data_IF_396715181813
#
_entry.id   IF_396715181813
#
_cell.length_a   1.000
_cell.length_b   1.000
_cell.length_c   1.000
_cell.angle_alpha   90.00
_cell.angle_beta   90.00
_cell.angle_gamma   90.00
#
_symmetry.space_group_name_H-M   'P 1'
#
loop_
_entity.id
_entity.type
_entity.pdbx_description
1 polymer ?
#
# COMPACT_ATOMS: atom_id res chain seq x y z
N UNK A 1 17.58 -2.15 -1.35
CA UNK A 1 17.17 -1.83 0.13
C UNK A 1 16.53 -2.53 0.54
N UNK A 2 16.47 -2.66 2.11
CA UNK A 2 14.93 -3.17 2.73
C UNK A 2 14.47 -2.00 3.93
N UNK A 3 13.34 -2.32 3.58
CA UNK A 3 12.56 -1.19 4.95
C UNK A 3 11.42 -2.03 5.80
N UNK A 4 11.50 -1.64 7.28
CA UNK A 4 10.34 -2.30 7.86
C UNK A 4 8.88 -1.37 7.42
N UNK A 5 8.41 -2.31 7.26
CA UNK A 5 6.93 -1.52 7.07
C UNK A 5 6.43 -1.16 8.81
N UNK A 6 5.86 -0.28 9.82
CA UNK A 6 6.12 0.03 10.59
C UNK A 6 4.22 0.50 10.53
N UNK A 7 3.27 0.13 11.74
CA UNK A 7 2.36 0.32 12.19
C UNK A 7 2.22 1.21 13.36
N UNK A 8 2.78 2.74 13.86
CA UNK A 8 3.13 3.50 14.96
C UNK A 8 4.38 2.37 15.12
N UNK A 9 4.76 2.07 16.16
CA UNK A 9 5.93 1.45 16.44
C UNK A 9 5.97 -0.27 16.32
N UNK A 10 4.80 -0.65 15.73
CA UNK A 10 4.90 -2.04 15.53
C UNK A 10 5.08 -2.34 13.97
N UNK A 11 6.22 -3.32 13.78
CA UNK A 11 6.75 -3.85 12.85
C UNK A 11 5.92 -4.77 12.25
N UNK A 12 4.87 -4.59 10.96
CA UNK A 12 4.40 -5.47 10.23
C UNK A 12 4.33 -6.03 8.93
N UNK A 13 5.70 -5.71 8.49
CA UNK A 13 6.48 -6.39 7.63
C UNK A 13 7.80 -5.56 7.24
N UNK A 14 8.85 -6.35 5.57
CA UNK A 14 9.39 -5.90 5.24
C UNK A 14 9.22 -5.26 3.85
N UNK A 15 9.40 -4.41 3.35
CA UNK A 15 9.77 -4.32 2.03
C UNK A 15 11.28 -4.45 1.41
N UNK A 16 10.62 -4.92 0.13
CA UNK A 16 12.24 -5.54 -0.49
C UNK A 16 12.29 -4.51 -1.70
N UNK A 17 13.25 -3.18 -2.07
CA UNK A 17 13.02 -2.49 -2.75
C UNK A 17 14.30 -2.81 -3.86
N UNK A 18 14.32 -3.60 -5.03
CA UNK A 18 15.47 -3.65 -5.81
C UNK A 18 15.06 -3.18 -7.33
N UNK A 19 16.75 -3.11 -8.12
CA UNK A 19 16.62 -2.28 -9.61
C UNK A 19 15.70 -3.49 -10.49
N UNK A 20 15.13 -4.71 -9.94
CA UNK A 20 14.38 -6.15 -10.39
C UNK A 20 13.52 -6.18 -9.97
N UNK A 21 13.19 -5.60 -8.56
CA UNK A 21 12.05 -6.04 -8.08
C UNK A 21 11.65 -5.43 -6.77
N UNK A 22 10.15 -5.67 -6.69
CA UNK A 22 9.78 -5.00 -5.75
C UNK A 22 8.67 -6.22 -4.92
N UNK A 23 9.24 -6.81 -3.60
CA UNK A 23 8.40 -7.30 -3.04
C UNK A 23 7.66 -7.14 -1.04
N UNK A 24 7.05 -7.28 -1.00
CA UNK A 24 6.23 -7.29 0.49
C UNK A 24 6.49 -8.55 1.12
N UNK A 25 7.26 -8.44 2.58
CA UNK A 25 7.48 -9.70 3.04
C UNK A 25 6.62 -9.46 4.82
N UNK A 26 5.47 -9.75 4.56
CA UNK A 26 4.83 -9.61 5.65
C UNK A 26 4.98 -10.71 6.93
N UNK A 27 4.96 -9.94 8.70
CA UNK A 27 5.79 -10.62 9.94
C UNK A 27 4.21 -10.98 10.80
N UNK A 28 4.04 -12.24 10.41
CA UNK A 28 3.10 -13.17 11.12
C UNK A 28 2.52 -12.54 12.69
N UNK A 29 3.48 -13.12 13.35
CA UNK A 29 3.63 -12.58 14.65
C UNK A 29 3.01 -10.88 15.33
N UNK A 30 2.94 -10.42 14.16
CA UNK A 30 2.53 -8.92 14.98
C UNK A 30 0.89 -8.58 14.59
N UNK A 31 0.73 -9.88 13.64
CA UNK A 31 -0.70 -9.74 13.03
C UNK A 31 -1.97 -10.38 13.82
N UNK A 32 -1.01 -11.11 15.10
CA UNK A 32 -2.21 -12.00 16.07
C UNK A 32 -2.63 -10.85 17.16
N UNK A 33 -2.37 -9.50 17.26
CA UNK A 33 -2.48 -8.22 18.11
C UNK A 33 -3.21 -7.52 17.90
N UNK A 34 -3.57 -7.11 16.45
CA UNK A 34 -3.57 -5.90 15.43
C UNK A 34 -5.38 -6.24 15.38
N UNK A 35 -5.82 -5.21 15.41
CA UNK A 35 -7.20 -5.17 14.69
C UNK A 35 -7.57 -5.28 13.57
N UNK A 36 -8.30 -6.07 12.70
CA UNK A 36 -7.84 -6.84 11.36
C UNK A 36 -8.17 -5.79 10.56
N UNK A 37 -9.31 -4.42 10.49
CA UNK A 37 -9.53 -3.59 9.58
C UNK A 37 -9.10 -2.45 9.78
N UNK A 38 -8.00 -1.88 10.76
CA UNK A 38 -7.87 -0.39 11.05
C UNK A 38 -6.17 -0.85 10.71
N UNK A 39 -5.62 -1.65 10.41
CA UNK A 39 -4.15 -2.12 11.05
C UNK A 39 -3.52 -2.37 9.62
N UNK A 40 -4.19 -3.12 8.99
CA UNK A 40 -3.72 -4.46 7.71
C UNK A 40 -3.82 -3.09 6.82
N UNK A 41 -2.07 -1.96 5.80
CA UNK A 41 -2.87 -1.71 4.89
C UNK A 41 -3.44 -2.36 3.36
N UNK A 42 -4.02 -1.70 2.69
CA UNK A 42 -5.24 -2.48 1.38
C UNK A 42 -3.44 -2.37 0.63
N UNK A 43 -3.93 -3.51 -0.29
CA UNK A 43 -2.38 -3.66 -1.17
C UNK A 43 -1.36 -4.42 -0.58
N UNK A 44 -1.39 -4.45 0.70
CA UNK A 44 0.36 -5.13 1.26
C UNK A 44 -0.52 -6.69 1.71
N UNK A 45 -1.44 -6.89 2.56
CA UNK A 45 -2.28 -7.66 2.48
C UNK A 45 -3.63 -8.03 2.01
N UNK A 46 -3.57 -9.51 1.61
CA UNK A 46 -4.94 -9.97 1.05
C UNK A 46 -6.20 -10.29 1.91
N UNK A 47 -7.40 -9.63 1.52
CA UNK A 47 -8.42 -10.17 2.32
C UNK A 47 -9.13 -10.77 1.96
N UNK A 48 -9.78 -12.21 3.06
CA UNK A 48 -10.85 -12.19 2.23
C UNK A 48 -12.53 -12.56 3.08
N UNK A 49 -13.27 -12.41 2.58
CA UNK A 49 -14.78 -12.16 3.14
C UNK A 49 -15.50 -13.32 3.21
N UNK A 50 -15.68 -14.05 4.38
CA UNK A 50 -16.27 -14.99 4.40
C UNK A 50 -17.74 -14.85 5.32
N UNK A 51 -19.00 -14.69 4.73
CA UNK A 51 -20.31 -14.46 5.66
C UNK A 51 -20.43 -13.29 6.70
N UNK A 52 -19.59 -12.06 5.69
CA UNK A 52 -19.30 -10.53 6.24
C UNK A 52 -18.04 -10.61 7.10
N UNK A 53 -17.52 -11.28 7.19
CA UNK A 53 -16.13 -11.39 8.28
C UNK A 53 -14.94 -11.39 7.75
N UNK A 54 -14.06 -9.93 7.60
CA UNK A 54 -13.26 -9.80 6.85
C UNK A 54 -11.98 -10.76 7.71
N UNK A 55 -11.45 -11.49 6.87
CA UNK A 55 -10.21 -11.90 7.62
C UNK A 55 -8.66 -11.77 6.56
N UNK A 56 -7.88 -11.56 7.13
CA UNK A 56 -6.76 -11.80 6.46
C UNK A 56 -5.94 -12.73 6.32
N UNK A 57 -5.56 -13.38 5.00
CA UNK A 57 -4.71 -14.21 4.25
C UNK A 57 -3.31 -14.05 4.69
N UNK A 58 -2.85 -14.06 5.58
CA UNK A 58 -1.46 -14.22 6.56
C UNK A 58 -0.48 -14.71 5.51
N UNK A 59 -0.79 -16.43 4.48
CA UNK A 59 -0.34 -16.79 3.20
C UNK A 59 0.41 -16.26 2.31
N UNK A 60 -0.75 -15.47 1.87
CA UNK A 60 -1.09 -14.87 0.44
C UNK A 60 0.16 -14.04 0.29
N UNK A 61 1.01 -13.86 -0.94
CA UNK A 61 1.98 -12.35 -0.77
C UNK A 61 1.02 -11.62 -1.89
N UNK A 62 1.23 -10.57 -1.75
CA UNK A 62 0.69 -9.20 -2.44
C UNK A 62 1.25 -9.09 -3.43
N UNK A 63 0.80 -9.28 -5.04
CA UNK A 63 1.66 -8.83 -6.51
C UNK A 63 2.17 -7.76 -6.20
N UNK A 64 2.91 -7.11 -7.43
CA UNK A 64 4.15 -5.68 -7.99
C UNK A 64 3.04 -4.76 -7.74
N UNK A 65 2.05 -5.03 -8.49
CA UNK A 65 0.73 -3.92 -8.38
C UNK A 65 0.15 -3.55 -7.40
N UNK A 66 -0.20 -4.28 -6.65
CA UNK A 66 -0.66 -4.24 -5.23
C UNK A 66 0.37 -3.53 -4.36
N UNK A 67 1.33 -3.85 -4.47
CA UNK A 67 2.88 -2.71 -3.81
C UNK A 67 2.82 -1.70 -4.11
N UNK A 68 2.61 -1.02 -5.42
CA UNK A 68 2.77 0.03 -6.05
C UNK A 68 1.72 0.73 -6.19
N UNK A 69 0.53 0.12 -6.11
CA UNK A 69 -1.09 1.17 -5.79
C UNK A 69 -0.89 1.61 -4.42
N UNK A 70 -0.54 0.58 -3.59
CA UNK A 70 -0.49 1.23 -2.16
C UNK A 70 0.50 2.00 -1.72
N UNK A 71 1.79 2.24 -2.82
CA UNK A 71 2.54 3.30 -2.33
C UNK A 71 1.66 4.64 -3.13
N UNK A 72 1.40 4.57 -4.16
CA UNK A 72 0.49 5.49 -4.91
C UNK A 72 -0.32 6.13 -4.40
N UNK A 73 -1.62 5.19 -3.46
CA UNK A 73 -2.46 5.92 -2.50
C UNK A 73 -1.93 6.50 -0.85
N UNK A 74 -0.60 6.95 -1.14
CA UNK A 74 0.29 7.40 0.29
C UNK A 74 1.05 8.54 -0.22
N UNK A 75 1.15 8.66 -1.54
CA UNK A 75 1.79 10.00 -1.77
C UNK A 75 0.52 11.21 -2.84
N UNK A 76 0.90 12.20 -3.05
CA UNK A 76 0.20 13.25 -3.66
C UNK A 76 -0.52 12.39 -4.91
N UNK A 77 -1.66 13.13 -5.97
CA UNK A 77 -1.48 12.38 -7.01
C UNK A 77 -0.91 13.06 -8.42
N UNK A 78 -0.64 12.26 -9.50
CA UNK A 78 0.25 12.74 -10.64
C UNK A 78 -0.11 13.97 -11.24
N UNK A 79 -1.50 14.12 -11.05
CA UNK A 79 -2.61 15.18 -11.88
C UNK A 79 -2.82 16.42 -11.23
N UNK A 80 -1.89 16.63 -9.68
CA UNK A 80 -2.20 17.71 -8.91
C UNK A 80 -1.83 18.96 -9.24
N UNK A 81 -2.56 20.34 -9.28
CA UNK A 81 -2.03 21.28 -9.80
C UNK A 81 -0.78 21.64 -9.51
N UNK A 82 -0.05 21.87 -8.10
CA UNK A 82 0.83 22.21 -7.30
C UNK A 82 1.81 21.30 -7.47
N UNK A 83 1.81 20.35 -7.84
CA UNK A 83 2.96 19.19 -8.10
C UNK A 83 4.47 19.59 -8.43
N UNK A 84 4.21 20.20 -9.53
CA UNK A 84 5.68 20.67 -9.76
C UNK A 84 6.16 21.54 -8.60
N UNK A 85 5.88 22.39 -8.06
CA UNK A 85 6.09 22.87 -6.78
C UNK A 85 6.38 21.92 -5.80
N UNK A 86 5.57 21.09 -5.36
CA UNK A 86 5.89 20.04 -4.20
C UNK A 86 7.39 18.93 -4.52
N UNK A 87 7.41 18.68 -5.66
CA UNK A 87 8.49 18.11 -6.28
C UNK A 87 10.10 18.62 -6.12
N UNK A 88 9.89 20.21 -6.43
CA UNK A 88 10.76 20.72 -6.23
C UNK A 88 11.11 20.74 -5.18
N UNK A 89 10.22 21.13 -3.88
CA UNK A 89 10.35 21.49 -2.67
C UNK A 89 10.88 20.32 -1.55
N UNK A 90 10.93 19.24 -1.99
CA UNK A 90 11.72 17.73 -1.81
C UNK A 90 12.62 17.72 -2.48
N UNK A 91 13.10 17.85 -3.72
CA UNK A 91 14.27 18.22 -4.40
C UNK A 91 14.50 17.17 -5.24
N UNK A 92 13.32 17.06 -6.33
CA UNK A 92 12.61 16.05 -6.90
C UNK A 92 12.95 16.62 -8.40
N UNK A 93 13.48 16.22 -9.44
CA UNK A 93 13.26 16.78 -11.10
C UNK A 93 11.68 15.83 -11.73
N UNK A 94 11.40 15.47 -11.03
CA UNK A 94 9.99 14.02 -11.82
C UNK A 94 9.75 13.44 -10.86
N UNK A 95 8.13 13.23 -11.32
CA UNK A 95 7.16 12.15 -10.51
C UNK A 95 7.69 10.89 -10.91
N UNK A 96 8.11 10.57 -9.50
CA UNK A 96 8.66 8.85 -9.42
C UNK A 96 7.79 8.29 -8.29
N UNK A 97 6.81 7.45 -8.32
CA UNK A 97 6.22 6.67 -7.10
C UNK A 97 6.92 6.46 -5.66
N UNK A 98 8.19 5.56 -6.75
CA UNK A 98 8.73 4.49 -5.15
C UNK A 98 9.71 5.58 -4.55
N UNK A 99 10.81 6.82 -5.40
CA UNK A 99 11.32 7.82 -4.56
C UNK A 99 10.70 9.13 -4.09
N UNK A 100 9.38 9.10 -4.53
CA UNK A 100 8.32 9.97 -3.73
C UNK A 100 8.04 9.44 -2.40
N UNK A 101 7.82 8.24 -2.48
CA UNK A 101 7.21 7.48 -1.66
C UNK A 101 8.08 6.87 0.18
N UNK A 102 9.72 6.65 -0.66
CA UNK A 102 10.76 6.91 -0.02
C UNK A 102 10.77 7.90 0.69
N UNK A 103 10.93 9.01 -0.26
CA UNK A 103 11.12 10.39 0.81
C UNK A 103 10.45 11.43 1.66
N UNK A 104 9.21 10.68 1.37
CA UNK A 104 8.31 10.82 2.35
C UNK A 104 7.72 9.67 3.56
N UNK A 105 8.63 8.52 3.91
CA UNK A 105 8.88 7.54 4.60
C UNK A 105 7.02 7.10 4.88
N UNK A 106 6.71 7.18 3.49
CA UNK A 106 5.23 6.48 3.47
C UNK A 106 4.45 7.22 4.12
N UNK A 107 4.37 8.02 4.83
CA UNK A 107 3.46 9.06 6.24
C UNK A 107 2.37 9.55 5.69
N UNK A 108 1.42 9.08 6.00
CA UNK A 108 -0.34 10.17 5.52
C UNK A 108 -0.49 10.34 6.73
N UNK A 109 -1.38 11.52 6.78
CA UNK A 109 -2.00 12.23 8.42
C UNK A 109 -3.18 10.85 8.74
N UNK A 110 -3.41 10.29 7.90
CA UNK A 110 -4.70 9.38 7.82
C UNK A 110 -4.62 8.20 8.62
N UNK A 111 -2.91 8.12 8.75
CA UNK A 111 -3.07 6.75 9.90
C UNK A 111 -1.48 6.94 10.31
N UNK A 112 -1.08 5.98 11.36
CA UNK A 112 0.27 5.33 11.83
C UNK A 112 0.96 4.75 10.57
N UNK A 113 1.09 4.18 9.40
CA UNK A 113 1.60 3.44 8.89
C UNK A 113 2.73 4.59 8.11
N UNK A 114 4.22 3.30 8.07
CA UNK A 114 5.38 4.16 7.79
C UNK A 114 6.28 2.93 7.33
N UNK A 115 7.40 3.31 6.76
CA UNK A 115 8.13 3.12 6.66
C UNK A 115 9.89 3.61 7.02
N UNK A 116 10.83 2.63 7.42
CA UNK A 116 12.10 2.58 7.62
C UNK A 116 13.40 1.88 7.53
N UNK A 117 14.14 2.16 7.77
CA UNK A 117 15.56 1.16 7.56
C UNK A 117 15.74 0.52 8.53
N UNK A 118 15.44 1.11 10.21
CA UNK A 118 15.85 0.57 11.35
C UNK A 118 14.59 0.15 12.04
N UNK A 119 14.12 -1.12 12.77
CA UNK A 119 13.25 -1.56 13.17
C UNK A 119 12.86 -0.46 14.48
N UNK A 120 14.06 -0.42 15.42
CA UNK A 120 13.80 -0.11 16.61
C UNK A 120 13.73 1.45 16.37
N UNK A 121 13.39 2.09 15.30
CA UNK A 121 13.37 3.86 15.56
C UNK A 121 11.55 4.03 15.71
N UNK A 122 11.65 4.45 16.58
CA UNK A 122 10.43 4.89 16.88
C UNK A 122 9.63 5.73 16.31
N UNK A 123 8.08 5.75 16.33
CA UNK A 123 6.79 6.39 15.26
C UNK A 123 7.33 7.73 16.05
N UNK A 124 7.57 8.64 15.34
CA UNK A 124 8.22 10.42 15.34
C UNK A 124 6.61 10.58 14.35
N UNK A 125 6.13 11.15 15.34
CA UNK A 125 4.41 12.13 14.48
C UNK A 125 5.62 13.44 13.97
N UNK A 126 6.72 13.82 14.48
CA UNK A 126 7.73 14.49 13.76
C UNK A 126 7.30 15.21 12.68
N UNK A 127 6.81 16.58 11.93
CA UNK A 127 7.03 17.22 10.90
C UNK A 127 6.65 16.78 9.42
N UNK A 128 6.02 15.49 9.31
CA UNK A 128 5.47 15.66 7.78
C UNK A 128 5.97 16.67 6.94
N UNK A 129 5.60 16.85 5.59
CA UNK A 129 5.46 17.45 4.52
C UNK A 129 4.16 18.21 4.84
N UNK A 130 3.05 17.93 5.99
CA UNK A 130 1.85 18.42 6.58
C UNK A 130 2.50 19.94 6.99
N UNK A 131 3.79 20.93 7.10
CA UNK A 131 3.59 21.87 7.41
C UNK A 131 3.35 22.95 5.75
N UNK A 132 3.58 21.71 4.78
CA UNK A 132 2.95 22.69 3.52
C UNK A 132 1.62 22.31 3.12
N UNK A 133 0.84 21.35 3.98
CA UNK A 133 -0.71 21.31 3.58
C UNK A 133 -1.39 21.84 5.10
N UNK A 134 -2.01 22.90 4.74
CA UNK A 134 -2.74 23.81 5.69
C UNK A 134 -4.09 22.60 5.95
N UNK A 135 -4.52 22.24 7.18
CA UNK A 135 -4.90 21.43 8.09
C UNK A 135 -6.63 21.53 7.32
N UNK A 136 -7.11 22.31 6.49
CA UNK A 136 -8.59 22.78 6.80
C UNK A 136 -9.17 22.28 5.47
N UNK A 137 -8.62 21.48 4.61
CA UNK A 137 -8.97 20.99 3.11
C UNK A 137 -9.45 19.41 3.20
N UNK A 138 -9.04 18.38 4.72
CA UNK A 138 -9.40 17.17 4.74
C UNK A 138 -11.03 17.08 4.69
N UNK A 139 -11.79 16.75 3.98
CA UNK A 139 -13.22 16.15 4.14
C UNK A 139 -13.00 15.02 4.62
N UNK A 140 -14.13 14.89 5.80
CA UNK A 140 -14.38 13.68 6.76
C UNK A 140 -14.64 12.21 6.18
N UNK A 141 -13.47 11.82 5.19
CA UNK A 141 -13.60 10.53 4.35
C UNK A 141 -14.03 9.23 5.70
N UNK A 142 -15.24 8.98 5.64
CA UNK A 142 -16.10 8.27 6.58
C UNK A 142 -15.94 6.66 6.19
N UNK A 143 -15.73 5.34 7.50
CA UNK A 143 -15.09 4.45 7.18
C UNK A 143 -16.01 3.69 6.11
N UNK A 144 -17.24 4.19 5.98
CA UNK A 144 -18.54 3.89 4.89
C UNK A 144 -17.98 3.93 2.86
N UNK A 145 -16.93 4.53 2.81
CA UNK A 145 -16.42 4.76 1.37
C UNK A 145 -15.18 3.83 1.20
N UNK A 146 -14.19 3.45 2.38
CA UNK A 146 -13.22 2.31 2.08
C UNK A 146 -13.85 0.84 1.89
N UNK A 147 -15.48 0.60 2.37
CA UNK A 147 -15.76 -0.56 2.40
C UNK A 147 -16.29 -0.77 0.79
N UNK A 148 -16.57 0.31 0.42
CA UNK A 148 -16.93 0.23 -1.19
C UNK A 148 -15.80 -0.04 -2.25
N UNK A 149 -14.56 0.56 -1.84
CA UNK A 149 -13.38 0.51 -2.47
C UNK A 149 -12.91 -0.73 -2.41
N UNK A 150 -13.21 -1.65 -1.12
CA UNK A 150 -12.77 -2.65 -1.20
C UNK A 150 -12.89 -3.93 -1.97
N UNK A 151 -14.79 -3.09 -1.38
CA UNK A 151 -15.36 -4.77 -2.52
C UNK A 151 -15.07 -4.69 -4.08
N UNK A 152 -15.03 -2.95 -4.69
CA UNK A 152 -14.45 -2.97 -6.25
C UNK A 152 -12.99 -3.59 -6.22
N UNK A 153 -12.17 -3.47 -4.95
CA UNK A 153 -10.71 -4.30 -5.26
C UNK A 153 -10.43 -5.27 -5.74
N UNK A 154 -11.97 -6.05 -4.85
CA UNK A 154 -12.35 -7.61 -4.53
C UNK A 154 -12.45 -8.16 -6.00
N UNK A 155 -13.47 -7.27 -6.72
CA UNK A 155 -14.13 -7.78 -8.07
C UNK A 155 -13.32 -7.77 -9.13
N UNK A 156 -11.88 -6.93 -8.93
CA UNK A 156 -11.13 -6.34 -10.12
C UNK A 156 -10.01 -8.06 -10.11
N UNK A 157 -9.68 -8.60 -8.61
CA UNK A 157 -9.00 -9.69 -8.49
C UNK A 157 -9.72 -10.88 -8.87
N UNK A 158 -10.94 -10.79 -8.99
CA UNK A 158 -11.64 -12.12 -9.61
C UNK A 158 -12.22 -12.82 -11.22
N UNK A 159 -11.46 -11.54 -11.76
CA UNK A 159 -11.87 -11.42 -13.19
C UNK A 159 -11.10 -12.48 -14.19
N UNK A 160 -9.78 -12.38 -13.71
CA UNK A 160 -8.45 -13.40 -14.59
C UNK A 160 -8.33 -15.44 -14.02
N UNK A 161 -9.47 -15.61 -13.64
CA UNK A 161 -9.26 -17.23 -13.80
C UNK A 161 -10.68 -17.72 -15.15
N UNK A 162 -10.54 -17.55 -16.30
CA UNK A 162 -11.05 -17.70 -17.73
C UNK A 162 -9.60 -19.14 -18.06
N UNK A 163 -9.69 -19.74 -17.47
CA UNK A 163 -8.92 -20.90 -18.27
C UNK A 163 -9.07 -21.21 -19.57
N UNK A 164 -8.60 -20.38 -20.74
CA UNK A 164 -8.04 -20.90 -22.11
C UNK A 164 -7.44 -22.41 -22.33
N UNK A 165 -8.43 -23.49 -22.20
CA UNK A 165 -8.16 -25.10 -22.62
C UNK A 165 -7.67 -24.31 -23.64
N UNK A 166 -6.47 -24.69 -24.39
CA UNK A 166 -5.88 -24.92 -25.57
C UNK A 166 -6.61 -26.62 -26.21
N UNK A 167 -7.57 -26.96 -26.69
CA UNK A 167 -7.49 -27.66 -27.38
C UNK A 167 -6.95 -28.22 -28.72
N UNK A 168 -5.70 -29.57 -28.63
CA UNK A 168 -5.03 -30.06 -29.48
C UNK A 168 -5.71 -30.85 -30.28
N UNK A 169 -6.45 -30.07 -31.42
CA UNK A 169 -7.08 -30.95 -32.48
C UNK A 169 -5.98 -31.34 -33.47
N UNK A 170 -5.28 -32.35 -33.38
CA UNK A 170 -4.71 -33.26 -34.34
C UNK A 170 -5.45 -32.98 -35.47
N UNK A 171 -4.11 -32.70 -36.63
CA UNK A 171 -4.23 -33.00 -38.16
C UNK A 171 -3.65 -34.60 -38.24
N UNK A 172 -5.11 -35.40 -38.80
CA UNK A 172 -4.88 -36.66 -39.47
C UNK A 172 -5.59 -36.05 -40.41
N UNK A 173 -4.94 -36.77 -41.81
CA UNK A 173 -5.12 -37.21 -43.01
C UNK A 173 -5.88 -36.18 -44.16
#
# INVERSE_FOLDING_TARGET
MRYFVKQGDIVIGRLVITETKLEYIPIRSALRHLPVLKVYPPGLFLYTFTNGVAAVDSTAKPTEEAILRWMEDRIFPKDRQDKDELLKAIGLDSYDVITLFLELKGKTSRDTLWITEDPDEPYSKGETASSLYDADDIDEFTATDELKNLKFLNELHIGETKTKSYSSEKREK
#
